data_IF_428033663639
#
_entry.id   IF_428033663639
#
_cell.length_a   1.000
_cell.length_b   1.000
_cell.length_c   1.000
_cell.angle_alpha   90.00
_cell.angle_beta   90.00
_cell.angle_gamma   90.00
#
_symmetry.space_group_name_H-M   'P 1'
#
loop_
_entity.id
_entity.type
_entity.pdbx_description
1 polymer ?
#
# COMPACT_ATOMS: atom_id res chain seq x y z
N UNK A 1 5.20 3.59 -7.37
CA UNK A 1 3.96 3.23 -7.76
C UNK A 1 3.58 4.04 -7.74
N UNK A 2 2.68 3.21 -9.03
CA UNK A 2 1.49 4.15 -9.52
C UNK A 2 0.19 3.46 -10.02
N UNK A 3 -1.49 4.12 -9.94
CA UNK A 3 -2.05 3.79 -9.43
C UNK A 3 -2.45 2.49 -11.02
N UNK A 4 -2.84 1.07 -10.47
CA UNK A 4 -3.14 0.48 -11.18
C UNK A 4 -4.20 -1.04 -10.43
N UNK A 5 -5.19 -1.33 -11.19
CA UNK A 5 -6.21 -2.27 -10.96
C UNK A 5 -5.32 -3.81 -10.77
N UNK A 6 -4.22 -3.84 -11.77
CA UNK A 6 -4.27 -5.28 -11.94
C UNK A 6 -3.59 -6.18 -10.71
N UNK A 7 -3.41 -5.75 -9.07
CA UNK A 7 -3.12 -5.81 -8.23
C UNK A 7 -4.59 -5.99 -7.24
N UNK A 8 -5.11 -5.27 -7.37
CA UNK A 8 -6.61 -5.39 -7.07
C UNK A 8 -7.51 -6.28 -7.23
N UNK A 9 -7.20 -7.52 -8.69
CA UNK A 9 -7.84 -8.62 -8.84
C UNK A 9 -7.17 -9.78 -8.33
N UNK A 10 -5.95 -9.86 -8.04
CA UNK A 10 -4.65 -10.68 -8.07
C UNK A 10 -5.29 -11.10 -5.95
N UNK A 11 -5.44 -10.29 -5.43
CA UNK A 11 -5.57 -10.24 -4.28
C UNK A 11 -6.57 -10.53 -3.64
N UNK A 12 -7.64 -10.17 -4.79
CA UNK A 12 -9.24 -10.38 -4.42
C UNK A 12 -9.92 -11.66 -3.21
N UNK A 13 -8.89 -12.91 -3.75
CA UNK A 13 -8.79 -13.95 -3.38
C UNK A 13 -8.95 -14.24 -1.52
N UNK A 14 -7.96 -13.12 -1.75
CA UNK A 14 -7.32 -13.38 0.22
C UNK A 14 -7.98 -12.72 0.61
N UNK A 15 -9.02 -11.50 0.29
CA UNK A 15 -9.90 -10.83 1.01
C UNK A 15 -10.80 -11.71 2.06
N UNK A 16 -10.91 -11.11 3.31
CA UNK A 16 -12.20 -11.46 4.12
C UNK A 16 -13.27 -11.32 4.04
N UNK A 17 -14.81 -11.98 4.02
CA UNK A 17 -15.59 -11.07 4.60
C UNK A 17 -16.04 -9.90 4.91
N UNK A 18 -16.79 -8.45 4.51
CA UNK A 18 -16.74 -7.23 4.75
C UNK A 18 -15.73 -6.89 4.22
N UNK A 19 -14.06 -6.91 3.80
CA UNK A 19 -13.49 -6.41 2.83
C UNK A 19 -13.43 -5.77 2.29
N UNK A 20 -13.00 -4.66 1.76
CA UNK A 20 -12.97 -4.40 0.51
C UNK A 20 -11.81 -3.57 -0.03
N UNK A 21 -11.95 -3.70 -1.51
CA UNK A 21 -10.61 -2.34 -1.56
C UNK A 21 -11.13 -1.10 -2.46
N UNK A 22 -9.96 -0.52 -1.79
CA UNK A 22 -9.81 0.91 -1.04
C UNK A 22 -9.25 1.88 -2.64
N UNK A 23 -8.34 1.32 -2.95
CA UNK A 23 -7.55 1.70 -3.83
C UNK A 23 -6.22 0.83 -4.36
N UNK A 24 -5.23 0.79 -5.28
CA UNK A 24 -4.14 -0.01 -5.69
C UNK A 24 -3.07 0.61 -6.85
N UNK A 25 -1.97 -0.03 -6.35
CA UNK A 25 -1.13 0.54 -7.12
C UNK A 25 0.19 -0.42 -7.51
N UNK A 26 0.85 0.12 -8.18
CA UNK A 26 2.15 -1.15 -8.96
C UNK A 26 2.81 -0.20 -9.88
N UNK A 27 4.12 -0.86 -9.55
CA UNK A 27 5.62 -0.82 -10.14
C UNK A 27 5.85 -1.69 -10.99
N UNK A 28 7.10 -1.72 -11.37
CA UNK A 28 7.58 -3.10 -12.18
C UNK A 28 7.66 -4.21 -11.55
N UNK A 29 8.00 -4.09 -10.41
CA UNK A 29 7.90 -5.92 -9.52
C UNK A 29 7.01 -5.85 -8.07
N UNK A 30 6.61 -4.62 -7.96
CA UNK A 30 6.48 -4.60 -6.54
C UNK A 30 4.43 -3.71 -6.80
N UNK A 31 3.35 -4.13 -5.54
CA UNK A 31 2.56 -2.89 -6.19
C UNK A 31 2.05 -3.24 -4.35
N UNK A 32 1.16 -1.96 -3.81
CA UNK A 32 0.53 -2.37 -2.64
C UNK A 32 -1.28 -2.15 -3.08
N UNK A 33 -2.21 -2.81 -2.04
CA UNK A 33 -3.00 -2.71 -2.42
C UNK A 33 -4.04 -1.81 -1.14
N UNK A 34 -4.81 -1.14 -0.46
CA UNK A 34 -5.17 -0.49 0.50
C UNK A 34 -6.47 -1.21 0.34
N UNK A 35 -6.96 -1.84 1.48
CA UNK A 35 -8.19 -2.54 1.73
C UNK A 35 -8.61 -1.18 2.90
N UNK A 36 -9.90 -1.91 2.91
CA UNK A 36 -10.77 -1.49 4.28
C UNK A 36 -10.23 -2.18 5.94
N UNK A 37 -9.54 -3.00 5.78
CA UNK A 37 -8.59 -3.22 6.73
C UNK A 37 -7.26 -3.53 6.82
N UNK A 38 -6.69 -3.17 5.33
CA UNK A 38 -5.32 -3.47 6.18
C UNK A 38 -4.51 -3.32 4.73
N UNK A 39 -2.92 -3.25 4.62
CA UNK A 39 -2.28 -3.06 3.44
C UNK A 39 -1.87 -3.85 2.79
N UNK A 40 -1.57 -4.26 1.86
CA UNK A 40 -1.14 -5.92 1.10
C UNK A 40 -0.80 -5.51 0.26
N UNK A 41 1.19 -5.77 0.46
CA UNK A 41 2.17 -5.49 0.15
C UNK A 41 2.54 -6.91 -0.91
N UNK A 42 2.53 -6.35 -2.41
CA UNK A 42 2.88 -7.34 -3.41
C UNK A 42 4.54 -7.30 -3.89
N UNK A 43 5.02 -8.40 -3.89
CA UNK A 43 6.63 -8.46 -4.13
C UNK A 43 6.21 -9.56 -5.19
N UNK A 44 6.67 -9.31 -6.48
CA UNK A 44 6.74 -10.56 -7.70
C UNK A 44 8.55 -10.94 -7.56
N UNK A 45 7.92 -12.35 -7.13
CA UNK A 45 9.51 -13.00 -7.49
C UNK A 45 10.22 -14.18 -8.46
N UNK A 46 10.86 -14.04 -8.69
CA UNK A 46 11.28 -14.94 -9.82
C UNK A 46 11.77 -14.59 -11.23
N UNK A 47 12.02 -15.11 -12.06
CA UNK A 47 12.43 -14.69 -13.48
C UNK A 47 11.50 -14.76 -14.40
N UNK A 48 10.49 -15.64 -14.41
CA UNK A 48 9.08 -15.44 -14.93
C UNK A 48 7.60 -14.61 -14.23
N UNK A 49 8.14 -14.22 -13.23
CA UNK A 49 7.28 -13.42 -12.30
C UNK A 49 5.73 -14.35 -12.03
N UNK A 50 5.97 -15.12 -12.02
CA UNK A 50 4.86 -16.00 -11.44
C UNK A 50 4.51 -16.32 -10.31
N UNK A 51 5.64 -16.57 -9.29
CA UNK A 51 5.78 -16.24 -8.14
C UNK A 51 5.44 -14.98 -7.44
N UNK A 52 4.31 -14.86 -6.76
CA UNK A 52 4.43 -13.75 -6.36
C UNK A 52 4.22 -13.79 -4.04
N UNK A 53 4.15 -12.82 -3.60
CA UNK A 53 4.54 -12.47 -1.89
C UNK A 53 3.33 -11.42 -2.02
N UNK A 54 2.22 -12.11 -1.12
CA UNK A 54 1.33 -11.08 -0.35
C UNK A 54 2.01 -10.82 1.00
N UNK A 55 2.36 -9.92 1.60
CA UNK A 55 2.17 -9.55 2.65
C UNK A 55 1.29 -8.99 3.30
N UNK A 56 0.31 -8.93 4.77
CA UNK A 56 -0.75 -8.85 5.00
C UNK A 56 -0.07 -7.08 6.44
N UNK A 57 -0.27 -6.11 6.47
CA UNK A 57 -0.41 -5.51 7.30
C UNK A 57 -1.28 -4.14 7.71
N UNK A 58 -2.08 -4.72 9.02
CA UNK A 58 -3.17 -4.71 9.28
C UNK A 58 -2.97 -3.05 9.77
N UNK A 59 -4.03 -2.75 9.39
CA UNK A 59 -3.97 -1.02 10.08
C UNK A 59 -4.15 -0.99 11.68
N UNK A 60 -4.91 -1.67 12.31
CA UNK A 60 -5.14 -1.38 13.59
C UNK A 60 -3.29 -1.60 14.09
N UNK A 61 -2.62 -2.55 13.84
CA UNK A 61 -1.66 -2.46 14.57
C UNK A 61 -0.38 -1.56 14.03
N UNK A 62 -0.20 -0.61 13.14
CA UNK A 62 0.31 1.09 12.99
C UNK A 62 0.12 1.56 14.19
N UNK A 63 1.67 1.98 14.77
CA UNK A 63 1.55 2.81 16.08
C UNK A 63 1.68 4.49 15.35
N UNK A 64 2.37 4.76 14.21
CA UNK A 64 2.63 5.83 13.71
C UNK A 64 2.59 5.51 11.82
N UNK A 65 2.10 6.77 11.23
CA UNK A 65 2.24 6.59 9.88
C UNK A 65 2.53 8.20 9.43
N UNK A 66 3.54 8.58 8.37
CA UNK A 66 3.53 10.14 7.96
C UNK A 66 3.79 10.10 6.29
N UNK A 67 3.05 10.66 5.79
CA UNK A 67 3.49 11.16 4.61
C UNK A 67 4.34 12.33 4.48
N UNK A 68 4.66 11.86 2.87
CA UNK A 68 5.70 13.16 2.65
C UNK A 68 5.21 13.48 0.51
N UNK A 69 4.72 14.75 0.81
CA UNK A 69 3.73 14.96 -0.46
C UNK A 69 4.97 15.96 -1.29
N UNK A 70 4.40 15.67 -2.74
CA UNK A 70 5.38 16.02 -3.78
C UNK A 70 5.96 17.32 -3.85
N UNK A 71 6.99 17.93 -4.13
CA UNK A 71 7.32 18.99 -4.27
C UNK A 71 7.23 19.83 -5.83
N UNK A 72 8.34 20.79 -5.46
CA UNK A 72 8.25 21.46 -7.03
C UNK A 72 9.08 20.45 -8.29
N UNK A 73 10.34 19.76 -6.95
CA UNK A 73 11.36 19.39 -7.94
C UNK A 73 11.33 17.62 -8.10
N UNK A 74 10.81 16.96 -6.79
CA UNK A 74 10.83 16.20 -6.70
C UNK A 74 9.25 15.74 -6.72
N UNK A 75 8.41 14.69 -7.56
CA UNK A 75 7.43 14.92 -7.50
C UNK A 75 6.83 13.27 -7.05
N UNK A 76 7.75 13.03 -6.85
CA UNK A 76 7.41 11.26 -5.93
C UNK A 76 6.83 11.88 -4.52
N UNK A 77 6.11 11.39 -3.79
CA UNK A 77 5.13 11.00 -2.80
C UNK A 77 5.51 9.66 -1.96
N UNK A 78 5.92 10.26 -0.43
CA UNK A 78 6.28 8.83 0.40
C UNK A 78 5.00 8.45 1.45
N UNK A 79 4.83 7.42 1.90
CA UNK A 79 4.12 6.89 2.74
C UNK A 79 5.13 6.26 3.38
N UNK A 80 4.88 6.41 4.76
CA UNK A 80 5.75 5.38 5.79
C UNK A 80 5.08 5.04 7.19
N UNK A 81 4.88 3.98 7.09
CA UNK A 81 4.25 3.34 8.50
C UNK A 81 4.97 2.41 9.45
N UNK A 82 4.84 2.55 10.47
CA UNK A 82 5.78 2.12 11.55
C UNK A 82 4.58 0.84 12.34
N UNK A 83 5.61 -0.25 12.90
CA UNK A 83 4.78 -1.13 13.69
C UNK A 83 5.66 -1.59 14.48
N UNK A 84 4.84 -1.88 15.66
CA UNK A 84 5.87 -2.12 16.93
C UNK A 84 7.11 -3.03 17.40
N UNK A 85 7.13 -4.13 16.16
CA UNK A 85 7.88 -5.50 16.22
C UNK A 85 8.74 -5.22 14.78
N UNK A 86 7.75 -5.28 13.59
CA UNK A 86 7.83 -5.23 12.47
C UNK A 86 9.13 -3.99 12.29
N UNK A 87 8.95 -2.97 12.39
CA UNK A 87 9.90 -1.85 12.33
C UNK A 87 8.92 -0.99 11.00
N UNK A 88 9.81 -0.30 10.30
CA UNK A 88 9.28 0.95 9.01
C UNK A 88 8.80 0.03 7.64
N UNK A 89 7.89 0.21 7.23
CA UNK A 89 7.59 0.02 6.17
C UNK A 89 7.41 1.19 5.39
N UNK A 90 7.95 1.33 3.90
CA UNK A 90 7.99 2.40 3.16
C UNK A 90 7.44 2.56 1.84
N UNK A 91 6.46 3.11 1.19
CA UNK A 91 6.36 2.92 -0.24
C UNK A 91 6.37 4.43 -0.62
N UNK A 92 6.90 4.39 -2.28
CA UNK A 92 6.78 5.41 -2.82
C UNK A 92 6.39 5.51 -3.81
N UNK A 93 5.36 6.87 -4.08
CA UNK A 93 4.28 6.92 -5.15
C UNK A 93 4.63 8.17 -6.45
N UNK A 94 4.85 7.75 -7.68
CA UNK A 94 5.24 8.75 -8.52
C UNK A 94 4.32 9.48 -9.55
N UNK A 95 4.24 10.52 -9.52
CA UNK A 95 3.46 11.09 -10.01
C UNK A 95 2.40 12.07 -9.19
N UNK A 96 1.47 12.17 -9.69
CA UNK A 96 0.15 12.56 -8.66
C UNK A 96 -0.59 11.90 -8.06
N UNK A 97 -0.08 11.06 -6.71
CA UNK A 97 -0.77 10.24 -6.06
C UNK A 97 -1.63 11.16 -5.41
N UNK A 98 -2.89 11.03 -5.00
CA UNK A 98 -3.75 11.67 -3.29
C UNK A 98 -3.02 10.80 -2.37
N UNK A 99 -2.02 11.16 -2.03
CA UNK A 99 -1.70 10.71 -0.45
C UNK A 99 -2.35 11.37 0.66
N UNK A 100 -3.05 12.39 0.79
CA UNK A 100 -3.88 12.83 1.96
C UNK A 100 -4.98 11.61 1.89
N UNK A 101 -5.83 11.51 0.90
CA UNK A 101 -6.88 10.09 0.69
C UNK A 101 -6.24 9.19 1.23
N UNK A 102 -5.15 8.75 0.79
CA UNK A 102 -4.43 7.26 1.61
C UNK A 102 -4.17 7.63 2.98
N UNK A 103 -3.68 8.64 3.63
CA UNK A 103 -3.92 9.01 4.84
C UNK A 103 -5.19 8.68 5.72
N UNK A 104 -6.01 9.65 4.85
CA UNK A 104 -7.59 9.51 5.64
C UNK A 104 -7.77 7.42 5.87
N UNK A 105 -7.52 6.53 4.80
CA UNK A 105 -7.47 5.74 4.99
C UNK A 105 -7.20 4.74 6.43
N UNK A 106 -6.02 5.66 6.81
CA UNK A 106 -4.99 4.68 7.56
C UNK A 106 -5.45 5.51 8.53
N UNK A 107 -5.76 6.28 8.60
CA UNK A 107 -6.47 7.35 9.92
C UNK A 107 -7.71 7.00 10.70
N UNK A 108 -8.78 6.58 9.27
CA UNK A 108 -9.88 5.95 9.64
C UNK A 108 -9.54 4.51 10.48
N UNK A 109 -8.95 3.95 10.33
CA UNK A 109 -8.31 2.67 10.78
C UNK A 109 -7.51 2.59 12.00
N UNK A 110 -6.69 3.56 12.38
CA UNK A 110 -5.91 3.76 13.67
C UNK A 110 -6.28 4.67 14.56
N UNK A 111 -7.20 5.55 14.54
CA UNK A 111 -7.54 6.49 15.23
C UNK A 111 -8.51 6.60 15.56
#
# INVERSE_FOLDING_TARGET
LKQNDEYASKVSHILIDGESILDSYKSMRDGVVFTSKRIISVNVQGITGSKKDFTSLPYKNIIAFSIETAGTFDLDAELEVWFSQLGKCRFEFKGKTDLPTISKYIAENTL
#
